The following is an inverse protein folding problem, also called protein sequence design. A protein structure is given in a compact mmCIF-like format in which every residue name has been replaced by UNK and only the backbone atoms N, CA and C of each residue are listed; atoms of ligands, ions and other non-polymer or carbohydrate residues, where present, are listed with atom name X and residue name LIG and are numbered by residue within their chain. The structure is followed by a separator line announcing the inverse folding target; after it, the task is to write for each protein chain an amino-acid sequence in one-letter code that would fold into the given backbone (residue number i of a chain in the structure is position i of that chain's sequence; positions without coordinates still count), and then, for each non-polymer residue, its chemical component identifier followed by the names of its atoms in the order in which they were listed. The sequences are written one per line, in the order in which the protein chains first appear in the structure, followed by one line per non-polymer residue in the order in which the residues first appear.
data_IF_858086868927
#
_entry.id   IF_858086868927
#
_cell.length_a   1.000
_cell.length_b   1.000
_cell.length_c   1.000
_cell.angle_alpha   90.00
_cell.angle_beta   90.00
_cell.angle_gamma   90.00
#
_symmetry.space_group_name_H-M   'P 1'
#
loop_
_entity.id
_entity.type
_entity.pdbx_description
1 polymer ?
#
# COMPACT_ATOMS: atom_id res chain seq x y z
N UNK A 1 19.93 -9.20 18.99
CA UNK A 1 18.97 -8.28 18.48
C UNK A 1 18.49 -8.97 16.96
N UNK A 2 19.59 -9.32 16.11
CA UNK A 2 19.27 -9.67 14.68
C UNK A 2 18.55 -11.16 14.64
N UNK A 3 18.39 -12.31 15.63
CA UNK A 3 17.22 -12.91 15.55
C UNK A 3 15.91 -12.83 15.44
N UNK A 4 15.53 -11.63 16.87
CA UNK A 4 14.15 -11.52 16.71
C UNK A 4 13.76 -11.23 15.75
N UNK A 5 13.99 -10.19 14.65
CA UNK A 5 13.56 -9.67 13.76
C UNK A 5 13.39 -10.28 12.63
N UNK A 6 13.97 -11.51 12.49
CA UNK A 6 13.53 -12.49 11.28
C UNK A 6 12.58 -13.74 11.66
N UNK A 7 12.28 -14.04 12.92
CA UNK A 7 11.15 -14.51 13.51
C UNK A 7 10.10 -14.12 13.14
N UNK A 8 9.56 -12.52 13.24
CA UNK A 8 8.43 -11.77 13.14
C UNK A 8 8.07 -12.22 11.36
N UNK A 9 9.08 -11.95 10.84
CA UNK A 9 8.68 -12.19 9.48
C UNK A 9 8.49 -13.29 8.91
N UNK A 10 9.12 -14.46 9.43
CA UNK A 10 9.38 -15.77 9.00
C UNK A 10 7.77 -16.39 9.62
N UNK A 11 7.62 -15.63 10.61
CA UNK A 11 5.93 -16.00 11.17
C UNK A 11 4.32 -15.33 10.18
N UNK A 12 4.93 -14.70 9.41
CA UNK A 12 3.99 -14.10 8.48
C UNK A 12 3.80 -14.33 7.69
N UNK A 13 5.28 -14.98 6.93
CA UNK A 13 5.27 -15.61 5.81
C UNK A 13 4.87 -17.27 6.07
N UNK A 14 5.47 -18.09 6.86
CA UNK A 14 5.12 -19.31 7.55
C UNK A 14 3.54 -19.32 7.18
N UNK A 15 2.41 -18.64 7.39
CA UNK A 15 0.78 -18.28 7.68
C UNK A 15 0.80 -17.99 6.02
N UNK A 16 0.28 -19.26 5.14
CA UNK A 16 -0.06 -19.06 3.96
C UNK A 16 -1.63 -18.39 3.73
N UNK A 17 -1.29 -16.97 3.97
CA UNK A 17 -2.75 -16.20 4.21
C UNK A 17 -3.24 -16.02 2.35
N UNK A 18 -5.21 -16.43 3.39
CA UNK A 18 -6.00 -16.66 1.57
C UNK A 18 -5.93 -15.33 0.73
N UNK A 19 -5.46 -15.22 -0.17
CA UNK A 19 -5.34 -14.30 -1.04
C UNK A 19 -6.48 -13.12 -0.85
N UNK A 20 -6.14 -11.58 -0.74
CA UNK A 20 -6.73 -10.72 -0.01
C UNK A 20 -7.50 -10.71 -1.13
N UNK A 21 -9.35 -10.17 -0.76
CA UNK A 21 -9.98 -10.02 -1.67
C UNK A 21 -11.03 -8.55 -0.57
N UNK A 22 -11.74 -8.52 -1.62
CA UNK A 22 -12.97 -7.16 -1.17
C UNK A 22 -14.54 -7.84 -0.72
N UNK A 23 -14.67 -7.15 0.20
CA UNK A 23 -15.95 -7.85 0.96
C UNK A 23 -17.54 -7.32 0.23
N UNK A 24 -18.64 -8.68 0.83
CA UNK A 24 -19.24 -8.63 -0.54
C UNK A 24 -19.85 -6.96 -0.30
N UNK A 25 -20.30 -6.59 1.05
CA UNK A 25 -20.84 -5.40 1.02
C UNK A 25 -19.81 -4.60 0.57
N UNK A 26 -20.14 -3.63 -0.27
CA UNK A 26 -19.62 -1.95 -0.90
C UNK A 26 -20.81 -1.40 -1.20
N UNK A 27 -20.14 -0.09 -1.95
CA UNK A 27 -20.86 1.37 -2.16
C UNK A 27 -22.20 0.48 -3.18
N UNK A 28 -22.92 1.39 -3.49
CA UNK A 28 -24.02 0.86 -4.20
C UNK A 28 -23.63 1.15 -5.86
N UNK A 29 -22.44 2.20 -6.41
CA UNK A 29 -21.62 2.73 -7.19
C UNK A 29 -20.15 1.77 -7.13
N UNK A 30 -19.91 0.56 -6.51
CA UNK A 30 -18.95 -0.07 -6.87
C UNK A 30 -19.32 -1.74 -7.43
N UNK A 31 -18.62 -1.72 -8.17
CA UNK A 31 -18.78 -3.50 -8.99
C UNK A 31 -17.19 -3.90 -8.94
N UNK A 32 -17.43 -5.46 -7.95
CA UNK A 32 -16.19 -5.79 -8.01
C UNK A 32 -16.42 -7.45 -9.37
N UNK A 33 -14.93 -7.71 -9.57
CA UNK A 33 -15.04 -8.65 -10.72
C UNK A 33 -15.19 -10.28 -9.98
N UNK A 34 -15.45 -11.13 -11.06
CA UNK A 34 -15.70 -12.67 -10.40
C UNK A 34 -14.72 -12.75 -9.05
N UNK A 35 -13.65 -12.34 -9.29
CA UNK A 35 -12.30 -12.76 -8.04
C UNK A 35 -12.54 -11.99 -7.00
N UNK A 36 -13.19 -10.62 -7.04
CA UNK A 36 -13.01 -10.21 -5.60
C UNK A 36 -11.75 -9.61 -5.28
N UNK A 37 -11.18 -9.08 -6.59
CA UNK A 37 -9.59 -8.46 -6.33
C UNK A 37 -9.78 -7.66 -7.14
N UNK A 38 -11.08 -6.98 -8.02
CA UNK A 38 -11.13 -5.87 -8.63
C UNK A 38 -12.06 -4.88 -8.31
N UNK A 39 -12.47 -3.64 -7.71
CA UNK A 39 -13.09 -2.27 -7.69
C UNK A 39 -13.03 -1.74 -8.36
N UNK A 40 -14.36 -1.36 -9.60
CA UNK A 40 -14.66 -0.20 -10.37
C UNK A 40 -15.74 0.19 -9.87
N UNK A 41 -15.35 1.51 -9.89
CA UNK A 41 -16.78 2.78 -9.72
C UNK A 41 -17.36 2.38 -11.03
N UNK A 42 -18.77 2.47 -11.09
CA UNK A 42 -19.42 1.78 -12.28
C UNK A 42 -20.43 3.79 -12.66
N UNK A 43 -20.30 4.45 -11.73
CA UNK A 43 -21.60 5.82 -11.44
C UNK A 43 -21.20 7.04 -10.67
N UNK A 44 -21.28 7.99 -11.00
CA UNK A 44 -20.90 8.86 -10.12
C UNK A 44 -19.50 8.97 -9.42
N UNK A 45 -19.24 9.79 -8.36
CA UNK A 45 -17.79 10.20 -7.73
C UNK A 45 -18.01 9.86 -6.27
N UNK A 46 -19.37 9.33 -6.06
CA UNK A 46 -19.95 8.72 -4.74
C UNK A 46 -20.28 7.50 -4.15
N UNK A 47 -20.62 6.92 -2.96
CA UNK A 47 -20.94 5.56 -3.22
C UNK A 47 -19.90 4.74 -3.39
N UNK A 48 -18.04 4.66 -3.27
CA UNK A 48 -17.33 4.28 -3.79
C UNK A 48 -16.36 3.43 -2.38
N UNK A 49 -17.09 3.23 -1.43
CA UNK A 49 -16.61 2.33 -0.25
C UNK A 49 -16.50 0.93 -0.25
N UNK A 50 -15.79 0.12 0.03
CA UNK A 50 -14.98 -0.66 -0.32
C UNK A 50 -14.27 -1.64 1.30
N UNK A 51 -14.73 -2.78 1.44
CA UNK A 51 -13.97 -3.30 2.61
C UNK A 51 -13.04 -4.44 2.41
N UNK A 52 -12.37 -4.48 2.94
CA UNK A 52 -11.39 -6.00 3.12
C UNK A 52 -12.69 -7.26 3.60
N UNK A 53 -12.55 -8.06 2.91
CA UNK A 53 -13.44 -9.37 3.26
C UNK A 53 -13.18 -9.95 4.34
N UNK A 54 -11.41 -9.61 5.08
CA UNK A 54 -11.39 -10.53 6.62
C UNK A 54 -10.94 -8.92 7.40
N UNK A 55 -11.08 -9.02 8.20
CA UNK A 55 -10.14 -8.31 9.20
C UNK A 55 -8.92 -8.39 9.04
N UNK A 56 -7.98 -7.35 9.35
CA UNK A 56 -6.63 -7.64 9.05
C UNK A 56 -5.80 -8.64 10.46
N UNK A 57 -4.69 -8.98 10.30
CA UNK A 57 -3.50 -9.50 11.69
C UNK A 57 -2.89 -8.40 11.40
N UNK A 58 -2.38 -7.91 12.91
CA UNK A 58 -1.15 -6.91 13.06
C UNK A 58 0.14 -7.23 12.07
N UNK A 59 0.49 -5.75 11.60
CA UNK A 59 1.40 -5.96 10.27
C UNK A 59 0.84 -6.72 8.70
N UNK A 60 -0.80 -6.87 9.02
CA UNK A 60 -0.96 -7.47 7.40
C UNK A 60 -1.48 -5.81 6.55
N UNK A 61 -1.05 -5.82 5.08
CA UNK A 61 -0.61 -4.92 4.29
C UNK A 61 -2.00 -5.06 3.26
N UNK A 62 -3.03 -4.63 3.51
CA UNK A 62 -3.92 -4.00 2.58
C UNK A 62 -3.41 -3.31 1.96
N UNK A 63 -3.22 -3.69 0.38
CA UNK A 63 -2.16 -3.45 -0.87
C UNK A 63 -3.26 -3.02 -1.53
N UNK A 64 -3.64 -1.69 -2.54
CA UNK A 64 -4.33 -1.63 -4.05
C UNK A 64 -3.29 -1.07 -4.62
N UNK A 65 -3.59 -1.26 -6.37
CA UNK A 65 -2.89 -0.61 -7.39
C UNK A 65 -4.32 -0.39 -7.79
N UNK A 66 -4.16 1.26 -8.24
CA UNK A 66 -4.70 2.08 -9.02
C UNK A 66 -4.97 2.00 -10.50
N UNK A 67 -5.71 1.26 -10.96
CA UNK A 67 -5.57 0.24 -12.32
C UNK A 67 -5.80 1.97 -13.58
N UNK A 68 -7.00 2.37 -13.06
CA UNK A 68 -7.86 3.79 -13.80
C UNK A 68 -7.88 4.92 -13.47
N UNK A 69 -8.04 5.98 -14.10
CA UNK A 69 -8.06 7.04 -13.60
C UNK A 69 -10.13 7.50 -14.63
N UNK A 70 -10.75 8.53 -13.99
CA UNK A 70 -11.71 8.68 -14.65
C UNK A 70 -11.28 10.74 -14.64
N UNK A 71 -11.78 10.83 -15.94
CA UNK A 71 -10.93 12.63 -16.24
C UNK A 71 -12.64 13.22 -15.73
N UNK A 72 -12.46 14.57 -15.57
CA UNK A 72 -13.60 15.58 -14.86
C UNK A 72 -14.08 15.07 -13.63
N UNK A 73 -13.53 14.38 -12.78
CA UNK A 73 -13.41 14.82 -11.23
C UNK A 73 -12.11 15.03 -10.59
N UNK A 74 -12.67 15.76 -9.68
CA UNK A 74 -10.95 16.27 -8.83
C UNK A 74 -11.34 15.45 -7.57
N UNK A 75 -10.11 15.04 -6.93
CA UNK A 75 -10.04 14.64 -5.36
C UNK A 75 -9.04 12.84 -5.48
N UNK A 76 -9.26 12.62 -4.61
CA UNK A 76 -8.13 11.37 -4.37
C UNK A 76 -8.63 10.17 -4.16
N UNK A 77 -8.03 9.07 -4.18
CA UNK A 77 -8.71 7.64 -3.53
C UNK A 77 -8.37 7.92 -1.88
N UNK A 78 -8.80 7.16 -1.22
CA UNK A 78 -9.44 7.43 0.61
C UNK A 78 -8.94 6.20 1.22
N UNK A 79 -8.08 5.88 2.15
CA UNK A 79 -8.32 4.66 2.66
C UNK A 79 -7.50 4.62 4.34
N UNK A 80 -7.99 3.60 5.17
CA UNK A 80 -8.23 3.61 6.34
C UNK A 80 -8.75 2.23 6.70
N UNK A 81 -8.51 2.12 8.05
CA UNK A 81 -9.17 1.09 9.13
C UNK A 81 -10.77 1.49 9.48
N UNK A 82 -11.19 0.29 9.87
CA UNK A 82 -12.88 0.35 10.40
C UNK A 82 -12.67 -0.77 11.38
N UNK A 83 -13.26 -0.67 12.65
CA UNK A 83 -14.01 -1.75 13.58
C UNK A 83 -15.14 -1.98 13.60
N UNK A 84 -15.73 -1.62 12.63
CA UNK A 84 -16.92 -2.37 12.38
C UNK A 84 -17.29 -3.28 11.39
N UNK A 85 -17.86 -4.28 11.68
CA UNK A 85 -17.80 -5.26 10.84
C UNK A 85 -18.41 -5.08 9.37
N UNK A 86 -18.30 -5.17 7.99
CA UNK A 86 -18.99 -4.36 7.32
C UNK A 86 -20.03 -5.55 6.91
N UNK A 87 -20.11 -7.02 7.24
CA UNK A 87 -21.50 -7.37 7.25
C UNK A 87 -22.63 -7.23 8.39
N UNK A 88 -22.45 -6.47 9.26
CA UNK A 88 -23.05 -5.40 10.19
C UNK A 88 -23.46 -4.37 9.80
N UNK A 89 -23.40 -4.03 9.05
CA UNK A 89 -23.45 -2.18 8.12
C UNK A 89 -24.89 -2.43 7.76
N UNK A 90 -26.31 -1.87 8.67
CA UNK A 90 -27.66 -1.89 8.08
C UNK A 90 -27.50 -1.22 6.46
N UNK A 91 -26.19 0.19 6.55
CA UNK A 91 -26.51 0.50 4.75
C UNK A 91 -24.57 0.89 4.92
N UNK A 92 -24.30 1.13 3.80
CA UNK A 92 -23.27 1.35 3.40
C UNK A 92 -22.83 2.89 3.46
N UNK A 93 -22.46 3.85 4.10
CA UNK A 93 -22.37 4.99 3.82
C UNK A 93 -22.52 5.57 2.40
N UNK A 94 -22.70 6.83 2.15
CA UNK A 94 -22.35 7.52 1.08
C UNK A 94 -20.89 8.10 0.87
N UNK A 95 -20.34 8.65 1.79
CA UNK A 95 -18.89 8.66 1.85
C UNK A 95 -18.20 7.81 3.04
N UNK A 96 -17.21 7.92 3.12
CA UNK A 96 -15.73 7.64 3.91
C UNK A 96 -15.93 8.71 5.01
N UNK A 97 -16.06 10.24 4.22
CA UNK A 97 -15.43 11.18 5.21
C UNK A 97 -16.59 12.12 5.10
N UNK A 98 -17.34 12.63 5.47
CA UNK A 98 -17.52 12.53 6.97
C UNK A 98 -18.13 10.98 7.55
N UNK A 99 -18.97 10.51 6.66
CA UNK A 99 -19.91 9.76 7.51
C UNK A 99 -19.65 8.58 7.73
N UNK A 100 -18.44 7.71 6.94
CA UNK A 100 -18.40 6.55 7.98
C UNK A 100 -17.70 6.94 9.16
N UNK A 101 -16.98 8.03 8.92
CA UNK A 101 -15.95 7.83 10.24
C UNK A 101 -16.97 8.88 11.53
N UNK A 102 -17.73 9.53 11.06
CA UNK A 102 -18.80 9.93 12.32
C UNK A 102 -19.70 8.83 12.41
N UNK A 103 -19.80 7.49 12.45
CA UNK A 103 -20.07 6.19 12.76
C UNK A 103 -19.02 6.00 14.07
N UNK A 104 -18.53 6.88 14.05
CA UNK A 104 -17.09 6.37 15.14
C UNK A 104 -16.27 5.13 14.49
N UNK A 105 -15.29 4.88 15.50
CA UNK A 105 -14.30 3.66 14.95
C UNK A 105 -14.28 3.16 13.69
N UNK A 106 -13.62 4.39 12.55
CA UNK A 106 -13.22 4.05 11.67
C UNK A 106 -12.34 5.69 11.33
N UNK A 107 -11.07 4.94 11.13
CA UNK A 107 -9.86 6.20 10.77
C UNK A 107 -9.77 5.95 9.31
N UNK A 108 -10.54 6.99 8.27
CA UNK A 108 -9.97 7.23 6.55
C UNK A 108 -9.32 8.34 6.43
N UNK A 109 -8.60 8.23 5.28
CA UNK A 109 -7.77 9.93 4.95
C UNK A 109 -7.81 9.55 3.39
N UNK A 110 -8.02 10.96 2.89
CA UNK A 110 -7.63 11.07 1.77
C UNK A 110 -5.71 11.16 1.56
N UNK A 111 -5.57 10.33 0.31
CA UNK A 111 -3.95 10.04 0.13
C UNK A 111 -3.71 11.55 -0.61
N UNK A 112 -2.91 11.79 0.07
CA UNK A 112 -2.17 13.30 -0.20
C UNK A 112 -0.73 12.83 0.52
N UNK A 113 0.94 13.31 -0.23
CA UNK A 113 1.93 13.46 0.28
C UNK A 113 2.15 13.91 1.92
N UNK A 114 1.16 15.12 1.81
CA UNK A 114 1.38 15.93 3.67
C UNK A 114 0.53 15.74 4.49
N UNK A 115 -0.42 15.13 4.27
CA UNK A 115 -1.56 14.65 5.44
C UNK A 115 -1.62 13.88 5.89
N UNK A 116 -0.72 12.59 5.42
CA UNK A 116 -1.01 11.42 5.81
C UNK A 116 0.26 11.44 7.00
N UNK A 117 1.05 11.70 7.44
CA UNK A 117 2.02 11.71 8.16
C UNK A 117 1.40 12.35 9.12
N UNK A 118 1.76 11.60 10.62
CA UNK A 118 1.00 12.77 11.72
C UNK A 118 2.53 12.69 12.19
N UNK A 119 3.02 14.09 12.33
CA UNK A 119 4.28 14.27 13.32
C UNK A 119 4.11 14.16 14.76
N UNK A 120 5.22 13.23 14.81
CA UNK A 120 5.56 12.96 16.70
C UNK A 120 6.13 14.38 17.11
N UNK A 121 5.42 14.64 17.99
CA UNK A 121 6.41 15.95 18.62
C UNK A 121 7.73 15.26 19.09
N UNK A 122 8.28 16.36 18.44
CA UNK A 122 10.02 15.75 18.95
C UNK A 122 11.01 14.98 17.99
N UNK A 123 10.32 14.14 17.49
CA UNK A 123 11.10 12.87 16.67
C UNK A 123 11.32 13.08 14.94
N UNK A 124 12.53 14.29 14.89
CA UNK A 124 12.89 14.41 13.14
C UNK A 124 12.57 13.22 12.71
N UNK A 125 11.84 12.95 11.94
CA UNK A 125 12.04 12.30 10.90
C UNK A 125 12.83 10.47 10.86
N UNK A 126 12.77 9.24 12.11
CA UNK A 126 13.26 8.42 11.59
C UNK A 126 13.46 7.60 10.30
N UNK A 127 14.46 7.65 10.01
CA UNK A 127 15.22 7.09 8.82
C UNK A 127 14.16 7.01 7.60
N UNK A 128 14.24 8.11 6.66
CA UNK A 128 14.04 7.63 4.94
C UNK A 128 14.88 6.19 4.99
N UNK A 129 13.85 5.28 4.74
CA UNK A 129 14.37 4.04 4.47
C UNK A 129 15.48 4.25 3.11
N UNK A 130 16.63 3.74 2.67
CA UNK A 130 17.20 4.29 1.61
C UNK A 130 16.85 3.51 0.21
N UNK A 131 16.16 4.08 -0.94
CA UNK A 131 15.16 3.91 -1.63
C UNK A 131 15.85 2.48 -2.42
N UNK A 132 17.02 2.13 -2.37
CA UNK A 132 17.64 1.13 -3.08
C UNK A 132 17.36 -0.19 -1.96
N UNK A 133 16.98 -0.22 -0.97
CA UNK A 133 16.97 -1.21 -0.34
C UNK A 133 15.22 -1.87 -0.68
N UNK A 134 15.88 -3.46 -0.91
CA UNK A 134 14.83 -4.44 -1.09
C UNK A 134 13.30 -4.46 -0.37
N UNK A 135 13.93 -3.66 1.11
CA UNK A 135 12.28 -4.42 2.00
C UNK A 135 12.34 -2.76 2.54
N UNK A 136 10.88 -2.52 2.47
CA UNK A 136 9.98 -1.46 3.59
C UNK A 136 10.39 -2.15 4.99
N UNK A 137 11.10 -1.82 6.03
CA UNK A 137 11.30 -1.77 7.21
C UNK A 137 10.29 -1.10 7.86
N UNK A 138 9.49 -1.65 8.71
CA UNK A 138 8.72 -0.86 10.26
C UNK A 138 8.79 -1.60 10.82
N UNK A 139 9.15 -0.80 11.94
CA UNK A 139 9.07 -1.73 13.42
C UNK A 139 9.78 -3.18 13.25
N UNK A 140 9.16 -4.07 13.18
CA UNK A 140 9.07 -5.68 13.09
C UNK A 140 9.03 -6.15 12.04
N UNK A 141 7.71 -5.00 11.20
CA UNK A 141 7.89 -5.91 9.96
C UNK A 141 8.79 -5.47 8.67
N UNK A 142 8.48 -6.75 7.84
CA UNK A 142 9.67 -6.50 6.72
C UNK A 142 8.71 -6.88 5.48
N UNK A 143 8.35 -5.83 4.63
CA UNK A 143 8.16 -6.35 3.48
C UNK A 143 8.90 -6.03 2.36
N UNK A 144 8.86 -7.00 0.76
CA UNK A 144 9.73 -6.71 -0.07
C UNK A 144 8.75 -5.70 -0.74
N UNK A 145 9.62 -4.59 -0.94
CA UNK A 145 9.84 -3.19 -1.40
C UNK A 145 9.37 -3.15 -2.93
N UNK A 146 9.80 -3.83 -4.23
CA UNK A 146 9.85 -4.51 -5.08
C UNK A 146 7.88 -4.69 -5.02
N UNK A 147 7.00 -5.26 -4.42
CA UNK A 147 5.50 -5.45 -4.48
C UNK A 147 4.82 -4.23 -4.09
N UNK A 148 5.53 -3.38 -3.22
CA UNK A 148 4.95 -2.18 -2.89
C UNK A 148 4.67 -1.02 -4.01
N UNK A 149 5.85 -1.29 -4.77
CA UNK A 149 6.10 -0.60 -5.53
C UNK A 149 5.58 -0.85 -7.61
N UNK A 150 4.03 -0.52 -7.82
CA UNK A 150 3.63 -0.27 -9.10
C UNK A 150 4.38 -0.48 -10.14
N UNK A 151 5.92 -0.05 -10.18
CA UNK A 151 6.58 0.08 -11.15
C UNK A 151 7.89 -0.61 -11.48
N UNK A 152 8.11 -1.37 -10.47
CA UNK A 152 9.06 -2.44 -10.31
C UNK A 152 9.38 -3.72 -11.76
N UNK A 153 8.18 -3.89 -12.31
CA UNK A 153 8.42 -4.21 -13.87
C UNK A 153 9.33 -3.45 -14.24
N UNK A 154 10.14 -4.48 -15.34
CA UNK A 154 11.33 -3.27 -16.20
C UNK A 154 10.31 -2.84 -17.25
N UNK A 155 10.81 -1.48 -17.51
CA UNK A 155 10.23 -0.62 -18.18
C UNK A 155 10.87 0.44 -18.79
N UNK A 156 10.59 1.07 -19.97
CA UNK A 156 11.87 1.54 -20.34
C UNK A 156 12.03 3.47 -19.54
N UNK A 157 11.25 3.45 -19.08
CA UNK A 157 11.05 4.78 -18.34
C UNK A 157 10.46 4.58 -16.81
N UNK A 158 10.60 3.18 -16.16
CA UNK A 158 10.10 2.85 -15.04
C UNK A 158 11.21 4.10 -13.61
N UNK A 159 12.24 3.57 -13.93
CA UNK A 159 13.17 4.52 -13.39
C UNK A 159 12.95 6.07 -12.49
N UNK A 160 12.58 6.60 -14.16
CA UNK A 160 12.09 8.35 -13.79
C UNK A 160 11.18 8.63 -13.39
N UNK A 161 9.45 7.43 -13.24
CA UNK A 161 8.62 7.43 -12.67
C UNK A 161 9.05 7.90 -10.96
N UNK A 162 10.00 7.17 -10.53
CA UNK A 162 10.24 7.31 -8.84
C UNK A 162 10.82 8.70 -8.48
N UNK A 163 11.38 9.54 -9.50
CA UNK A 163 11.63 10.62 -9.73
C UNK A 163 10.55 11.89 -9.77
N UNK A 164 9.78 11.64 -10.39
CA UNK A 164 8.36 12.25 -11.11
C UNK A 164 7.54 11.67 -9.64
N UNK A 165 7.34 11.17 -9.42
CA UNK A 165 6.85 11.27 -7.75
C UNK A 165 7.54 12.00 -6.82
N UNK A 166 9.05 11.80 -6.61
CA UNK A 166 9.66 13.07 -5.43
C UNK A 166 9.53 14.20 -5.79
N UNK A 167 9.71 14.53 -6.91
CA UNK A 167 9.36 15.84 -7.30
C UNK A 167 8.08 16.34 -7.31
N UNK A 168 7.28 15.59 -6.62
CA UNK A 168 5.99 15.93 -7.21
C UNK A 168 4.89 16.82 -8.49
N UNK A 169 5.48 16.04 -9.71
CA UNK A 169 5.36 16.30 -10.85
C UNK A 169 3.82 15.26 -11.11
N UNK A 170 4.12 14.12 -10.07
CA UNK A 170 3.08 12.74 -10.48
C UNK A 170 2.58 13.10 -9.17
N UNK A 171 0.74 12.89 -8.78
CA UNK A 171 0.22 12.82 -7.64
C UNK A 171 0.60 11.63 -7.00
N UNK A 172 0.41 11.62 -5.65
CA UNK A 172 0.45 9.75 -4.89
C UNK A 172 -0.56 8.66 -5.45
N UNK A 173 -1.79 9.23 -6.09
CA UNK A 173 -2.72 8.63 -6.35
C UNK A 173 -2.72 8.66 -8.29
N UNK A 174 -1.33 8.36 -8.71
CA UNK A 174 -1.43 8.65 -10.46
C UNK A 174 -1.83 7.10 -10.41
N UNK A 175 -2.22 6.71 -11.83
CA UNK A 175 -2.07 5.70 -12.25
C UNK A 175 -1.02 4.43 -12.13
N UNK A 176 -1.09 3.51 -11.60
CA UNK A 176 -0.51 2.38 -11.36
C UNK A 176 0.56 2.73 -9.72
N UNK A 177 -0.09 3.88 -8.78
CA UNK A 177 0.42 3.91 -7.23
C UNK A 177 0.08 2.84 -6.49
N UNK A 178 0.88 2.06 -5.78
CA UNK A 178 0.33 1.33 -4.76
C UNK A 178 0.01 1.88 -3.52
N UNK A 179 -1.07 1.71 -3.02
CA UNK A 179 -1.06 2.70 -1.66
C UNK A 179 -1.69 1.19 -0.71
N UNK A 180 -0.79 1.25 0.94
CA UNK A 180 -1.36 -0.16 1.19
C UNK A 180 -2.05 0.83 2.95
N UNK A 181 -2.67 0.39 3.51
CA UNK A 181 -3.03 0.20 4.65
C UNK A 181 -2.56 -0.94 5.67
N UNK A 182 -1.88 -0.88 6.94
CA UNK A 182 -1.91 -1.26 7.56
C UNK A 182 -1.93 -0.97 9.02
N UNK A 183 -2.04 -2.05 9.88
CA UNK A 183 -1.96 -1.53 11.97
C UNK A 183 -0.63 -2.35 12.65
N UNK A 184 0.00 -1.44 13.29
CA UNK A 184 0.81 -2.23 13.74
C UNK A 184 0.37 -2.17 15.46
N UNK A 185 0.34 -3.26 16.33
CA UNK A 185 0.66 -3.17 17.72
C UNK A 185 1.62 -2.65 18.62
N UNK A 186 1.03 -1.53 19.35
CA UNK A 186 1.83 -0.81 20.24
C UNK A 186 1.69 -1.41 22.18
N UNK A 187 2.86 -1.41 22.75
CA UNK A 187 2.93 -1.69 23.84
C UNK A 187 1.65 -1.61 25.13
N UNK A 188 0.90 -0.67 25.02
CA UNK A 188 -0.01 -0.49 25.26
C UNK A 188 -0.74 -1.18 25.55
N UNK A 189 -0.86 -2.62 24.29
CA UNK A 189 -2.31 -2.87 23.69
C UNK A 189 -3.77 -2.34 22.64
N UNK A 190 -2.70 -0.90 21.92
CA UNK A 190 -3.21 -0.49 21.42
C UNK A 190 -2.74 -0.25 19.99
N UNK A 191 -3.42 0.48 18.96
CA UNK A 191 -2.54 0.09 17.68
C UNK A 191 -2.35 1.59 17.39
N UNK A 192 -1.27 1.11 16.10
CA UNK A 192 -0.81 2.37 14.99
C UNK A 192 -1.42 2.19 13.41
N UNK A 193 -1.88 2.96 13.40
CA UNK A 193 -2.11 2.52 11.50
C UNK A 193 -1.73 3.34 10.82
N UNK A 194 -0.88 2.39 9.54
CA UNK A 194 0.56 3.25 9.07
C UNK A 194 -0.86 3.23 7.68
N UNK A 195 -0.19 4.21 6.86
CA UNK A 195 -0.21 4.53 5.37
C UNK A 195 0.52 4.14 4.53
N UNK A 196 1.32 3.57 3.66
CA UNK A 196 2.47 2.94 2.75
C UNK A 196 2.02 3.80 1.08
N UNK A 197 2.56 4.42 0.87
CA UNK A 197 2.37 5.02 -1.09
C UNK A 197 3.83 5.11 -1.52
N UNK A 198 3.40 3.80 -2.53
CA UNK A 198 4.37 3.78 -3.48
C UNK A 198 5.92 3.03 -3.19
N UNK A 199 5.77 1.98 -1.58
CA UNK A 199 6.90 1.24 -1.19
C UNK A 199 7.56 2.55 0.13
N UNK A 200 6.80 3.43 0.59
CA UNK A 200 7.44 4.76 1.42
C UNK A 200 6.06 4.58 2.57
N UNK A 201 6.39 4.47 3.90
CA UNK A 201 5.61 4.45 5.06
C UNK A 201 5.59 5.88 5.58
N UNK A 202 4.08 6.03 5.46
CA UNK A 202 3.62 7.83 5.87
C UNK A 202 3.66 8.05 7.29
N UNK A 203 4.06 7.06 7.99
CA UNK A 203 4.18 6.85 9.57
C UNK A 203 2.64 6.45 10.32
N UNK A 204 2.81 6.44 11.73
CA UNK A 204 1.24 6.14 12.02
C UNK A 204 0.35 7.59 11.54
N UNK A 205 -0.50 7.28 10.70
CA UNK A 205 -1.77 7.80 10.40
C UNK A 205 -2.91 8.38 11.40
N UNK A 206 -2.74 7.40 11.94
CA UNK A 206 -3.63 7.39 13.20
C UNK A 206 -3.44 6.49 14.21
N UNK A 207 -3.52 7.04 15.64
CA UNK A 207 -2.97 6.30 16.77
C UNK A 207 -4.12 5.56 18.16
N UNK A 208 -3.66 4.90 18.94
CA UNK A 208 -4.70 4.20 19.80
C UNK A 208 -5.82 3.55 19.11
N UNK A 209 -5.40 3.16 18.02
CA UNK A 209 -6.81 2.23 17.45
C UNK A 209 -7.01 1.29 18.47
N UNK A 210 -8.18 0.50 18.67
CA UNK A 210 -8.82 -0.54 19.84
C UNK A 210 -7.94 -2.24 19.22
N UNK A 211 -7.16 -2.50 19.56
CA UNK A 211 -6.62 -3.73 18.68
C UNK A 211 -6.79 -4.85 19.55
N UNK A 212 -8.26 -5.03 20.33
CA UNK A 212 -8.66 -5.69 20.97
C UNK A 212 -9.86 -6.51 20.12
N UNK A 213 -9.69 -5.46 18.89
CA UNK A 213 -11.10 -5.65 18.08
C UNK A 213 -10.96 -5.95 16.66
N UNK A 214 -11.60 -6.30 15.92
CA UNK A 214 -11.26 -6.73 14.60
C UNK A 214 -11.36 -5.54 13.55
N UNK A 215 -10.04 -5.18 13.01
CA UNK A 215 -10.17 -4.01 12.02
C UNK A 215 -10.48 -4.87 10.51
N UNK A 216 -10.98 -3.42 9.62
CA UNK A 216 -10.92 -4.08 8.47
C UNK A 216 -10.35 -3.20 7.60
N UNK A 217 -10.00 -3.64 5.92
CA UNK A 217 -9.17 -1.92 5.96
C UNK A 217 -10.48 -1.86 5.04
N UNK A 218 -10.44 -0.39 4.71
CA UNK A 218 -11.41 0.72 3.98
C UNK A 218 -10.82 1.45 2.88
N UNK A 219 -11.61 1.25 1.66
CA UNK A 219 -11.20 1.74 0.12
C UNK A 219 -12.17 2.71 -0.20
N UNK A 220 -11.96 3.70 -0.45
CA UNK A 220 -13.11 4.45 -1.04
C UNK A 220 -12.72 4.77 -2.37
N UNK A 221 -13.31 4.47 -3.67
CA UNK A 221 -12.80 4.60 -4.35
C UNK A 221 -13.44 6.17 -4.79
N UNK A 222 -12.92 6.70 -4.99
CA UNK A 222 -13.59 7.93 -4.79
C UNK A 222 -12.66 9.32 -6.16
N UNK A 223 -13.39 9.99 -6.31
CA UNK A 223 -13.15 10.94 -7.32
C UNK A 223 -12.58 10.55 -8.30
N UNK A 224 -11.02 11.15 -8.70
CA UNK A 224 -10.40 10.77 -10.14
C UNK A 224 -10.44 9.02 -10.50
N UNK A 225 -10.37 8.47 -9.38
CA UNK A 225 -10.00 6.77 -9.34
C UNK A 225 -11.22 6.18 -9.77
N UNK A 226 -11.17 5.62 -10.84
CA UNK A 226 -12.00 4.68 -11.31
C UNK A 226 -12.03 2.85 -10.96
N UNK A 227 -10.92 2.89 -10.82
CA UNK A 227 -10.87 1.60 -10.15
C UNK A 227 -9.31 0.66 -9.91
N UNK A 228 -9.73 -0.18 -8.55
CA UNK A 228 -8.47 -0.23 -7.95
C UNK A 228 -7.95 -2.14 -7.87
N UNK A 229 -7.06 -2.27 -7.90
CA UNK A 229 -6.93 -4.27 -7.83
C UNK A 229 -6.12 -4.08 -6.68
N UNK A 230 -6.76 -5.60 -6.01
CA UNK A 230 -5.77 -5.74 -4.76
C UNK A 230 -4.37 -6.22 -5.47
N UNK A 231 -3.37 -6.23 -5.07
CA UNK A 231 -1.94 -7.24 -4.98
C UNK A 231 -1.40 -7.79 -3.86
N UNK A 232 -1.26 -9.07 -4.11
CA UNK A 232 -0.99 -9.96 -2.78
C UNK A 232 0.33 -9.62 -3.05
N UNK A 233 0.64 -9.56 -1.27
CA UNK A 233 1.93 -9.38 -0.93
C UNK A 233 2.44 -10.86 -0.24
N UNK A 234 3.33 -11.18 -0.69
CA UNK A 234 3.73 -12.18 0.06
C UNK A 234 4.98 -11.82 0.68
N UNK A 235 5.19 -12.19 2.07
CA UNK A 235 6.35 -12.26 3.14
C UNK A 235 7.47 -12.61 3.29
N UNK A 236 8.27 -11.97 3.77
CA UNK A 236 9.50 -13.01 3.46
C UNK A 236 10.77 -12.86 2.42
N UNK A 237 10.50 -12.94 0.78
CA UNK A 237 11.58 -12.53 0.13
C UNK A 237 11.38 -11.99 -1.13
N UNK A 238 12.09 -11.13 -1.49
CA UNK A 238 11.64 -10.17 -3.01
C UNK A 238 11.44 -10.90 -4.15
N UNK A 239 10.99 -10.33 -5.17
CA UNK A 239 10.57 -11.59 -6.50
C UNK A 239 12.43 -11.40 -6.88
N UNK A 240 12.53 -12.84 -7.62
CA UNK A 240 13.74 -13.46 -8.30
C UNK A 240 14.46 -12.30 -9.13
N UNK A 241 13.73 -11.80 -9.47
CA UNK A 241 13.94 -10.16 -10.34
C UNK A 241 14.97 -9.29 -9.27
N UNK A 242 14.14 -8.74 -8.47
CA UNK A 242 14.69 -8.13 -7.71
C UNK A 242 16.41 -8.75 -6.89
N UNK A 243 16.16 -10.33 -6.61
CA UNK A 243 17.43 -10.71 -5.83
C UNK A 243 18.53 -11.30 -7.01
N UNK A 244 18.38 -11.06 -8.65
CA UNK A 244 19.00 -11.17 -9.47
C UNK A 244 19.53 -9.95 -9.58
N UNK A 245 19.11 -8.35 -9.47
CA UNK A 245 19.66 -7.59 -9.62
C UNK A 245 20.54 -7.29 -8.44
N UNK A 246 20.48 -7.59 -7.02
CA UNK A 246 20.79 -6.93 -6.17
C UNK A 246 22.74 -7.72 -6.51
N UNK A 247 22.29 -9.07 -6.93
CA UNK A 247 23.21 -10.11 -7.13
C UNK A 247 24.30 -9.28 -8.55
N UNK A 248 23.78 -8.91 -9.47
CA UNK A 248 24.39 -8.25 -10.47
C UNK A 248 24.86 -6.65 -10.02
N UNK A 249 24.02 -6.12 -9.16
CA UNK A 249 24.89 -4.86 -8.94
C UNK A 249 25.85 -5.22 -7.80
N UNK A 250 26.01 -6.45 -6.82
CA UNK A 250 26.92 -6.80 -5.87
C UNK A 250 28.43 -6.94 -6.73
N UNK A 251 28.37 -7.61 -7.97
CA UNK A 251 29.48 -8.23 -8.72
C UNK A 251 29.85 -6.93 -10.06
N UNK A 252 28.88 -6.50 -10.34
CA UNK A 252 29.51 -5.13 -11.48
C UNK A 252 29.25 -3.72 -10.87
N UNK A 253 30.93 -3.78 -10.64
CA UNK A 253 31.22 -2.82 -9.94
C UNK A 253 31.68 -1.38 -10.12
N UNK A 254 30.90 -0.95 -11.89
CA UNK A 254 30.04 0.40 -12.22
C UNK A 254 28.89 0.40 -12.76
N UNK A 255 27.96 1.05 -12.76
CA UNK A 255 26.93 1.29 -13.27
C UNK A 255 26.87 1.46 -14.73
N UNK A 256 27.92 1.59 -15.39
CA UNK A 256 28.46 1.58 -17.11
C UNK A 256 28.36 0.29 -17.54
N UNK A 257 29.25 -0.45 -16.54
CA UNK A 257 29.52 -1.71 -16.78
C UNK A 257 28.24 -3.19 -17.24
N UNK A 258 27.31 -2.24 -16.46
CA UNK A 258 26.06 -3.25 -17.14
C UNK A 258 25.54 -2.64 -18.43
N UNK A 259 25.81 -1.62 -19.55
CA UNK A 259 25.85 -1.81 -20.24
C UNK A 259 26.80 -2.93 -21.23
N UNK A 260 27.77 -3.24 -20.89
CA UNK A 260 28.53 -4.68 -21.76
C UNK A 260 27.81 -5.90 -20.82
N UNK A 261 26.78 -6.01 -20.81
CA UNK A 261 26.07 -7.25 -19.90
C UNK A 261 25.16 -8.06 -21.10
N UNK A 262 25.29 -9.23 -21.63
CA UNK A 262 24.08 -9.34 -22.81
C UNK A 262 22.70 -9.75 -21.96
N UNK A 263 22.24 -8.55 -21.76
CA UNK A 263 21.15 -8.18 -21.24
C UNK A 263 20.06 -7.67 -22.11
N UNK A 264 18.78 -7.88 -22.17
CA UNK A 264 17.75 -7.14 -22.90
C UNK A 264 17.49 -5.07 -22.15
N UNK A 265 17.51 -4.65 -23.44
CA UNK A 265 17.37 -3.34 -22.51
C UNK A 265 16.55 -2.54 -21.41
N UNK A 266 15.21 -3.42 -21.28
CA UNK A 266 14.69 -3.17 -19.73
C UNK A 266 15.44 -3.86 -18.71
N UNK A 267 16.39 -4.59 -18.80
CA UNK A 267 16.76 -5.45 -17.77
C UNK A 267 17.79 -4.66 -17.53
N UNK A 268 18.76 -4.09 -18.63
CA UNK A 268 19.76 -3.19 -18.19
C UNK A 268 19.76 -1.73 -17.18
N UNK A 269 18.22 -1.55 -17.60
CA UNK A 269 18.06 0.24 -16.75
C UNK A 269 17.38 -0.29 -15.72
N UNK A 270 16.61 -1.59 -15.23
CA UNK A 270 15.95 -2.09 -14.30
C UNK A 270 17.25 -2.12 -13.13
N UNK A 271 18.77 -2.82 -13.56
CA UNK A 271 19.47 -3.06 -12.71
C UNK A 271 20.48 -1.76 -12.78
N UNK A 272 20.43 -1.10 -13.20
CA UNK A 272 21.11 0.34 -13.16
C UNK A 272 20.13 0.73 -12.37
N UNK A 273 19.03 1.57 -12.15
CA UNK A 273 17.90 2.73 -11.66
C UNK A 273 17.31 2.01 -10.30
N UNK A 274 16.90 1.09 -10.42
CA UNK A 274 16.45 -0.03 -9.20
C UNK A 274 17.18 -0.10 -8.17
#
# INVERSE_FOLDING_TARGET
RGRLKIAAAAAMAAQGHPPARFHRVHGANVRLDASRTRATRVESFAHGLCFSQEPLAPGQIFLVEIEEKEGGWCGHLRVGLTAHDPQSLAAVPEYSLPDLVNLGDAWVFAITRSHNRVAADGEEARARCSPWEPFLLMEQLRIPRDVLVGRSRPGRYSHILDDLYRTNTLPATARRSRIGVLYALQPDGTADMHIIINGEDMGPSARHLPATRPLYAVVDVFASTKSVRLIPVEYGLPSLQTLCRLVIQKHVVHRLAIDGLDLPPPLKSFCKHE
#
